data_IF_700066941857
#
_entry.id   IF_700066941857
#
_cell.length_a   1.000
_cell.length_b   1.000
_cell.length_c   1.000
_cell.angle_alpha   90.00
_cell.angle_beta   90.00
_cell.angle_gamma   90.00
#
_symmetry.space_group_name_H-M   'P 1'
#
loop_
_entity.id
_entity.type
_entity.pdbx_description
1 polymer ?
#
# COMPACT_ATOMS: atom_id res chain seq x y z
N UNK A 1 -15.67 15.21 10.97
CA UNK A 1 -14.17 15.05 11.00
C UNK A 1 -13.87 16.73 11.63
N UNK A 2 -12.47 16.66 11.79
CA UNK A 2 -12.38 17.01 13.11
C UNK A 2 -11.70 18.69 12.78
N UNK A 3 -12.59 19.47 11.51
CA UNK A 3 -11.37 20.40 11.16
C UNK A 3 -10.42 20.29 10.17
N UNK A 4 -10.05 18.67 9.68
CA UNK A 4 -9.13 18.95 9.32
C UNK A 4 -9.10 18.60 7.64
N UNK A 5 -8.93 19.62 6.95
CA UNK A 5 -8.59 19.37 5.29
C UNK A 5 -7.74 18.58 4.66
N UNK A 6 -7.95 16.83 4.74
CA UNK A 6 -7.44 15.64 4.51
C UNK A 6 -6.86 15.79 3.09
N UNK A 7 -7.78 16.84 2.09
CA UNK A 7 -7.06 17.11 0.77
C UNK A 7 -7.68 15.80 -0.31
N UNK A 8 -6.71 14.97 -1.26
CA UNK A 8 -7.24 13.95 -1.85
C UNK A 8 -7.18 12.89 -0.79
N UNK A 9 -6.65 12.09 0.59
CA UNK A 9 -7.01 11.63 0.92
C UNK A 9 -8.38 10.96 1.51
N UNK A 10 -9.43 12.15 1.61
CA UNK A 10 -10.50 12.24 2.04
C UNK A 10 -10.90 10.87 1.15
N UNK A 11 -10.81 11.11 0.13
CA UNK A 11 -11.50 10.16 -0.85
C UNK A 11 -11.23 8.37 0.01
N UNK A 12 -10.18 8.14 0.23
CA UNK A 12 -9.78 6.56 1.16
C UNK A 12 -10.40 6.47 1.96
N UNK A 13 -10.63 7.60 2.88
CA UNK A 13 -11.36 7.35 4.34
C UNK A 13 -12.62 6.45 4.22
N UNK A 14 -12.47 5.71 5.02
CA UNK A 14 -13.84 4.37 5.45
C UNK A 14 -13.08 3.13 5.18
N UNK A 15 -13.82 1.97 5.52
CA UNK A 15 -13.53 0.36 5.26
C UNK A 15 -14.38 0.60 3.64
N UNK A 16 -13.12 -0.36 3.36
CA UNK A 16 -13.59 -1.04 1.47
C UNK A 16 -13.63 -2.47 1.43
N UNK A 17 -13.72 -2.65 0.50
CA UNK A 17 -13.87 -4.47 0.66
C UNK A 17 -13.64 -5.44 -1.00
N UNK A 18 -12.45 -5.88 -1.42
CA UNK A 18 -12.49 -6.72 -2.77
C UNK A 18 -12.96 -8.21 -1.92
N UNK A 19 -13.42 -8.65 -3.46
CA UNK A 19 -13.67 -10.13 -3.54
C UNK A 19 -12.83 -11.11 -4.79
N UNK A 20 -12.09 -10.50 -5.69
CA UNK A 20 -11.51 -10.61 -6.79
C UNK A 20 -9.94 -10.56 -6.76
N UNK A 21 -9.72 -10.53 -6.11
CA UNK A 21 -7.96 -9.85 -6.05
C UNK A 21 -7.17 -11.60 -6.20
N UNK A 22 -5.87 -11.29 -6.86
CA UNK A 22 -4.95 -12.03 -7.52
C UNK A 22 -3.43 -11.91 -6.75
N UNK A 23 -2.74 -13.00 -6.57
CA UNK A 23 -1.68 -12.43 -6.48
C UNK A 23 -0.41 -13.99 -6.99
N UNK A 24 0.58 -13.03 -7.29
CA UNK A 24 1.28 -13.85 -7.81
C UNK A 24 2.63 -13.43 -7.41
N UNK A 25 3.02 -15.22 -6.68
CA UNK A 25 3.96 -15.07 -5.64
C UNK A 25 5.26 -15.78 -6.48
N UNK A 26 6.61 -16.09 -5.89
CA UNK A 26 7.58 -16.64 -6.10
C UNK A 26 7.67 -18.38 -5.61
N UNK A 27 7.81 -19.19 -6.15
CA UNK A 27 8.08 -20.64 -6.06
C UNK A 27 9.51 -21.10 -6.16
N UNK A 28 10.23 -22.19 -5.53
CA UNK A 28 11.63 -22.55 -5.84
C UNK A 28 11.83 -22.48 -7.37
N UNK A 29 10.68 -23.76 -7.80
CA UNK A 29 10.31 -23.71 -9.29
C UNK A 29 9.17 -22.64 -9.85
N UNK A 30 9.33 -22.30 -10.71
CA UNK A 30 7.94 -20.96 -11.36
C UNK A 30 7.27 -20.02 -10.29
N UNK A 31 6.30 -19.79 -10.84
CA UNK A 31 5.04 -19.07 -9.60
C UNK A 31 4.02 -19.54 -9.38
N UNK A 32 3.32 -19.45 -8.01
CA UNK A 32 2.13 -19.40 -7.35
C UNK A 32 1.09 -18.17 -7.64
N UNK A 33 0.13 -18.70 -7.91
CA UNK A 33 -1.20 -17.71 -8.43
C UNK A 33 -2.42 -17.83 -7.52
N UNK A 34 -2.62 -17.31 -6.60
CA UNK A 34 -3.26 -17.40 -5.43
C UNK A 34 -5.06 -16.29 -5.97
N UNK A 35 -6.11 -16.23 -5.87
CA UNK A 35 -6.90 -15.67 -5.72
C UNK A 35 -7.49 -15.85 -4.09
N UNK A 36 -7.74 -14.20 -3.79
CA UNK A 36 -7.48 -13.86 -2.31
C UNK A 36 -9.34 -12.44 -2.56
N UNK A 37 -9.72 -12.61 -1.31
CA UNK A 37 -10.58 -11.24 -0.71
C UNK A 37 -9.85 -10.56 0.12
N UNK A 38 -10.32 -9.31 -0.24
CA UNK A 38 -9.69 -8.19 1.08
C UNK A 38 -10.20 -7.48 1.45
N UNK A 39 -9.79 -6.57 2.77
CA UNK A 39 -10.27 -5.46 3.44
C UNK A 39 -9.58 -4.70 3.60
N UNK A 40 -9.96 -3.31 3.57
CA UNK A 40 -8.76 -2.18 3.78
C UNK A 40 -9.71 -1.32 4.34
N UNK A 41 -9.00 -0.43 5.29
CA UNK A 41 -10.04 0.43 6.28
C UNK A 41 -8.89 1.81 6.71
N UNK A 42 -9.18 2.49 6.31
CA UNK A 42 -8.43 4.20 6.08
C UNK A 42 -8.97 4.78 7.31
N UNK A 43 -8.21 5.26 8.18
CA UNK A 43 -8.85 6.39 9.01
C UNK A 43 -8.25 7.60 9.51
N UNK A 44 -8.80 8.20 9.48
CA UNK A 44 -8.23 9.70 10.19
C UNK A 44 -6.99 9.58 11.34
N UNK A 45 -5.68 9.86 10.41
CA UNK A 45 -4.63 10.14 11.66
C UNK A 45 -3.83 11.46 11.94
N UNK A 46 -4.90 12.64 10.99
CA UNK A 46 -4.71 14.07 11.47
C UNK A 46 -3.34 15.12 10.78
N UNK A 47 -3.18 15.92 11.63
CA UNK A 47 -2.01 16.68 10.67
C UNK A 47 -0.82 16.12 12.06
N UNK A 48 0.23 16.21 10.75
CA UNK A 48 1.54 16.37 11.30
C UNK A 48 2.45 17.32 10.82
N UNK A 49 3.31 18.37 11.74
CA UNK A 49 4.72 19.41 11.24
C UNK A 49 6.01 18.71 11.24
N UNK A 50 6.57 18.91 10.87
CA UNK A 50 8.09 18.97 10.65
C UNK A 50 8.58 20.09 10.92
N UNK A 51 9.51 20.08 11.24
CA UNK A 51 10.49 21.58 11.98
C UNK A 51 10.20 23.13 11.65
N UNK A 52 8.65 23.20 11.75
CA UNK A 52 7.37 24.31 11.40
C UNK A 52 7.74 24.64 9.97
N UNK A 53 8.26 23.59 9.12
CA UNK A 53 8.18 24.00 7.74
C UNK A 53 7.50 23.02 6.62
N UNK A 54 7.43 21.70 6.69
CA UNK A 54 6.75 21.10 6.68
C UNK A 54 5.52 20.92 7.35
N UNK A 55 4.24 20.89 6.30
CA UNK A 55 2.75 20.27 6.65
C UNK A 55 2.31 19.24 6.23
N UNK A 56 1.28 18.61 6.86
CA UNK A 56 1.49 16.84 6.29
C UNK A 56 -0.21 16.29 6.76
N UNK A 57 -0.40 15.82 6.00
CA UNK A 57 -2.26 15.53 6.57
C UNK A 57 -2.31 13.84 6.43
N UNK A 58 -2.81 13.11 7.46
CA UNK A 58 -2.48 11.61 7.52
C UNK A 58 -3.40 10.84 7.69
N UNK A 59 -3.53 9.86 6.77
CA UNK A 59 -4.66 8.39 6.91
C UNK A 59 -3.89 7.39 7.27
N UNK A 60 -4.39 7.23 8.53
CA UNK A 60 -3.58 5.49 8.76
C UNK A 60 -4.44 4.44 8.00
N UNK A 61 -3.83 3.11 7.68
CA UNK A 61 -4.93 2.46 7.13
C UNK A 61 -4.11 1.09 7.81
N UNK A 62 -5.34 0.08 7.13
CA UNK A 62 -4.62 -1.56 7.84
C UNK A 62 -5.63 -2.43 7.06
N UNK A 63 -4.75 -2.92 5.80
CA UNK A 63 -5.44 -3.98 4.86
C UNK A 63 -5.09 -5.66 5.21
N UNK A 64 -5.98 -6.23 5.32
CA UNK A 64 -6.41 -7.46 5.85
C UNK A 64 -6.59 -8.79 4.16
N UNK A 65 -6.05 -9.48 3.96
CA UNK A 65 -5.99 -10.38 2.70
C UNK A 65 -5.97 -11.59 3.30
N UNK A 66 -7.08 -12.10 2.91
CA UNK A 66 -7.39 -13.57 3.31
C UNK A 66 -7.06 -14.73 2.06
N UNK A 67 -6.87 -16.09 1.88
CA UNK A 67 -6.83 -16.97 0.66
C UNK A 67 -8.66 -17.40 0.88
N UNK A 68 -8.79 -17.44 -0.61
CA UNK A 68 -10.32 -17.28 -0.79
C UNK A 68 -11.08 -18.75 -0.78
N UNK A 69 -9.93 -19.73 -0.97
CA UNK A 69 -10.36 -20.79 -0.47
C UNK A 69 -10.84 -21.70 1.00
N UNK A 70 -10.31 -20.90 1.91
CA UNK A 70 -10.28 -21.43 3.38
C UNK A 70 -10.44 -19.93 4.25
N UNK A 71 -10.65 -18.99 4.05
CA UNK A 71 -10.16 -17.76 4.79
C UNK A 71 -9.01 -17.45 5.93
N UNK A 72 -8.38 -18.76 5.70
CA UNK A 72 -7.06 -18.20 6.55
C UNK A 72 -6.10 -16.54 6.14
N UNK A 73 -5.67 -15.77 6.77
CA UNK A 73 -4.94 -14.56 6.81
C UNK A 73 -3.74 -15.42 6.10
N UNK A 74 -3.65 -14.83 4.58
CA UNK A 74 -2.11 -14.20 3.72
C UNK A 74 -1.68 -13.49 3.69
N UNK A 75 -1.81 -12.21 3.74
CA UNK A 75 -1.39 -11.08 4.36
C UNK A 75 -1.91 -10.13 5.37
N UNK A 76 -1.24 -9.46 6.06
CA UNK A 76 -1.55 -8.54 6.69
C UNK A 76 -0.72 -7.21 6.58
N UNK A 77 -1.27 -6.18 6.35
CA UNK A 77 -0.14 -4.21 6.12
C UNK A 77 -1.01 -3.52 7.21
N UNK A 78 -0.01 -2.89 7.74
CA UNK A 78 -0.81 -1.50 7.88
C UNK A 78 0.60 -0.26 7.96
N UNK A 79 -0.12 0.65 7.80
CA UNK A 79 0.91 1.89 7.84
C UNK A 79 -0.01 3.44 8.02
N UNK A 80 0.78 4.09 6.79
CA UNK A 80 -0.10 5.38 6.52
C UNK A 80 -0.24 5.91 5.42
N UNK A 81 -0.93 6.80 4.30
CA UNK A 81 -1.14 7.26 3.43
C UNK A 81 -1.18 9.03 4.07
N UNK A 82 0.17 9.76 3.50
CA UNK A 82 0.61 11.22 3.85
C UNK A 82 0.61 11.50 2.04
N UNK A 83 0.17 12.82 3.04
CA UNK A 83 -0.33 14.13 1.75
C UNK A 83 0.74 15.44 2.23
N UNK A 84 1.37 16.18 1.49
CA UNK A 84 1.91 17.44 1.93
C UNK A 84 1.46 18.82 0.79
N UNK A 85 0.72 19.14 1.22
CA UNK A 85 -0.05 20.05 -0.02
C UNK A 85 1.18 20.78 -0.26
N UNK A 86 2.02 21.59 0.28
CA UNK A 86 2.73 22.44 -0.33
C UNK A 86 3.36 21.57 -1.47
N UNK A 87 3.80 20.66 -1.70
CA UNK A 87 4.68 19.89 -3.17
C UNK A 87 3.90 19.19 -3.70
N UNK A 88 2.62 18.83 -3.22
CA UNK A 88 1.65 17.10 -4.23
C UNK A 88 2.38 16.04 -3.53
N UNK A 89 3.86 15.96 -2.96
CA UNK A 89 4.16 14.66 -2.64
C UNK A 89 2.57 14.18 -1.63
N UNK A 90 2.90 12.67 -2.49
CA UNK A 90 2.32 11.37 -1.05
C UNK A 90 3.05 10.44 -1.27
N UNK A 91 3.42 10.28 0.10
CA UNK A 91 4.27 8.97 0.91
C UNK A 91 2.99 8.08 1.66
N UNK A 92 3.70 6.79 1.23
CA UNK A 92 2.67 5.10 1.43
C UNK A 92 4.14 4.39 2.40
N UNK A 93 3.68 4.36 3.91
CA UNK A 93 4.14 3.39 4.69
C UNK A 93 3.69 2.19 4.48
N UNK A 94 4.03 0.73 5.08
CA UNK A 94 3.78 -0.22 5.38
C UNK A 94 5.02 -0.69 6.18
N UNK A 95 4.29 -1.83 6.99
CA UNK A 95 4.91 -2.92 7.69
C UNK A 95 4.23 -3.89 7.67
N UNK A 96 4.25 -5.07 7.11
CA UNK A 96 4.07 -6.62 7.29
C UNK A 96 4.76 -7.43 8.23
N UNK A 97 3.85 -8.28 8.84
CA UNK A 97 4.59 -9.24 9.61
C UNK A 97 5.17 -10.50 9.03
N UNK A 98 6.17 -9.81 7.96
CA UNK A 98 7.23 -10.72 8.09
C UNK A 98 8.82 -9.69 8.21
N UNK A 99 8.97 -8.74 8.99
CA UNK A 99 9.78 -8.00 9.65
C UNK A 99 10.41 -7.19 8.48
N UNK A 100 9.16 -6.39 7.65
CA UNK A 100 9.55 -5.86 6.69
C UNK A 100 8.79 -4.21 6.71
N UNK A 101 9.60 -3.21 6.50
CA UNK A 101 8.94 -1.57 6.54
C UNK A 101 9.63 -1.15 4.92
N UNK A 102 8.42 -0.59 4.61
CA UNK A 102 8.42 0.58 3.43
C UNK A 102 8.27 1.80 3.41
N UNK A 103 8.63 2.84 3.04
CA UNK A 103 8.54 3.99 2.90
C UNK A 103 8.54 4.23 1.36
N UNK A 104 7.81 4.67 0.84
CA UNK A 104 7.75 4.41 -0.66
C UNK A 104 6.99 5.90 -0.79
N UNK A 105 7.68 6.54 -2.04
CA UNK A 105 7.08 8.25 -2.23
C UNK A 105 6.64 8.44 -3.20
N UNK A 106 5.99 9.16 -4.05
CA UNK A 106 5.84 9.53 -5.10
C UNK A 106 4.60 10.83 -5.17
N UNK A 107 3.63 10.81 -6.31
CA UNK A 107 2.91 11.92 -6.69
C UNK A 107 1.22 11.35 -7.13
N UNK A 108 0.39 12.02 -6.77
CA UNK A 108 -0.71 12.33 -7.31
C UNK A 108 -1.18 13.01 -8.33
N UNK A 109 -2.05 12.01 -9.48
CA UNK A 109 -2.52 12.94 -10.51
C UNK A 109 -4.04 12.85 -10.20
N UNK A 110 -5.26 13.56 -10.73
CA UNK A 110 -6.20 13.83 -10.69
C UNK A 110 -6.33 13.45 -12.04
N UNK A 111 -7.41 12.66 -12.38
CA UNK A 111 -8.30 11.99 -13.90
C UNK A 111 -9.76 12.73 -13.61
N UNK A 112 -10.25 13.56 -13.59
CA UNK A 112 -11.86 13.73 -13.37
C UNK A 112 -11.78 14.16 -11.70
N UNK A 113 -12.79 12.58 -11.81
CA UNK A 113 -13.09 12.63 -10.39
C UNK A 113 -11.93 11.61 -9.52
N UNK A 114 -11.18 10.52 -11.10
CA UNK A 114 -10.24 9.73 -10.48
C UNK A 114 -9.30 10.38 -9.48
N UNK A 115 -9.24 9.57 -8.30
CA UNK A 115 -7.42 10.98 -7.66
C UNK A 115 -6.17 8.86 -7.95
N UNK A 116 -5.82 8.86 -8.37
CA UNK A 116 -4.89 8.57 -8.79
C UNK A 116 -3.09 8.21 -7.74
N UNK A 117 -3.11 7.55 -6.85
CA UNK A 117 -2.16 7.25 -6.21
C UNK A 117 -0.49 7.00 -6.77
N UNK A 118 0.68 6.94 -6.85
CA UNK A 118 1.82 6.29 -7.71
C UNK A 118 2.65 6.71 -6.81
N UNK A 119 3.14 5.68 -6.20
CA UNK A 119 4.58 5.37 -5.04
C UNK A 119 5.89 3.99 -5.29
N UNK A 120 6.70 4.81 -4.82
CA UNK A 120 7.48 3.55 -5.38
C UNK A 120 8.66 3.56 -4.52
N UNK A 121 9.63 3.05 -3.72
CA UNK A 121 10.34 2.61 -3.02
C UNK A 121 11.73 1.79 -3.45
N UNK A 122 12.95 1.95 -3.02
CA UNK A 122 14.21 1.46 -3.87
C UNK A 122 15.04 0.83 -2.15
N UNK A 123 15.68 0.13 -2.57
CA UNK A 123 16.48 -0.58 -0.93
C UNK A 123 18.02 -0.05 -1.05
N UNK A 124 18.36 0.43 0.34
CA UNK A 124 19.53 1.11 -0.24
C UNK A 124 19.16 2.97 0.37
N UNK A 125 18.40 3.13 -0.43
CA UNK A 125 17.59 4.82 -0.61
C UNK A 125 17.82 5.28 0.49
N UNK A 126 18.13 6.72 1.30
CA UNK A 126 18.21 7.52 2.26
C UNK A 126 16.92 7.69 2.54
N UNK A 127 15.99 7.94 1.88
CA UNK A 127 14.50 8.50 1.80
C UNK A 127 13.30 7.63 1.76
N UNK A 128 12.92 7.42 0.39
CA UNK A 128 12.03 6.27 0.21
C UNK A 128 12.73 4.93 0.10
N UNK A 129 13.07 4.48 0.85
CA UNK A 129 13.50 2.65 0.85
C UNK A 129 13.07 1.87 1.94
N UNK A 130 13.56 0.44 1.73
CA UNK A 130 13.31 0.11 2.41
C UNK A 130 14.33 -1.23 3.27
N UNK A 131 13.48 -1.61 4.38
CA UNK A 131 14.18 -1.71 5.71
C UNK A 131 13.53 -3.29 5.83
N UNK A 132 14.57 -3.95 6.30
CA UNK A 132 14.31 -5.68 6.45
C UNK A 132 14.62 -6.64 7.08
N UNK A 133 14.47 -6.98 7.97
CA UNK A 133 15.18 -8.27 8.75
C UNK A 133 16.72 -9.14 8.35
N UNK A 134 17.10 -9.77 8.95
CA UNK A 134 18.50 -10.23 8.24
C UNK A 134 18.11 -11.29 7.28
N UNK A 135 17.48 -12.09 7.80
CA UNK A 135 16.76 -13.18 6.88
C UNK A 135 16.27 -12.86 5.59
N UNK A 136 15.21 -12.05 5.72
CA UNK A 136 14.96 -11.50 4.35
C UNK A 136 16.00 -10.57 3.58
N UNK A 137 16.72 -10.03 4.11
CA UNK A 137 17.91 -9.92 3.20
C UNK A 137 19.00 -10.90 2.95
N UNK A 138 18.97 -11.84 3.29
CA UNK A 138 19.98 -12.59 2.99
C UNK A 138 19.09 -13.79 1.71
N UNK A 139 17.77 -14.24 1.84
CA UNK A 139 17.50 -15.37 1.55
C UNK A 139 16.10 -14.89 0.85
N UNK A 140 15.05 -13.79 0.75
CA UNK A 140 14.09 -13.21 0.49
C UNK A 140 14.02 -11.44 0.06
N UNK A 141 15.19 -10.86 -0.44
CA UNK A 141 15.51 -9.32 0.01
C UNK A 141 14.62 -8.95 -1.23
N UNK A 142 14.03 -8.06 -0.94
CA UNK A 142 12.89 -6.55 -1.13
C UNK A 142 13.89 -5.97 -1.53
N UNK A 143 14.38 -5.81 -3.20
CA UNK A 143 15.19 -4.97 -3.80
C UNK A 143 14.31 -3.43 -4.30
N UNK A 144 12.93 -3.87 -4.17
CA UNK A 144 12.12 -2.44 -4.64
C UNK A 144 10.86 -2.64 -4.29
N UNK A 145 9.89 -1.22 -4.41
CA UNK A 145 8.45 -1.72 -4.07
C UNK A 145 7.35 -0.37 -5.16
N UNK A 146 7.09 -0.80 -6.11
CA UNK A 146 6.08 -0.17 -6.28
C UNK A 146 4.58 0.04 -6.19
N UNK A 147 3.65 0.80 -5.99
CA UNK A 147 1.87 0.77 -5.89
C UNK A 147 1.40 1.73 -6.81
N UNK A 148 0.27 1.60 -7.60
CA UNK A 148 -0.90 2.49 -7.76
C UNK A 148 -1.69 2.10 -7.63
N UNK A 149 -2.43 3.12 -6.42
CA UNK A 149 -3.76 3.25 -5.95
C UNK A 149 -4.20 4.12 -6.66
N UNK A 150 -5.99 3.28 -7.00
CA UNK A 150 -6.90 4.63 -7.96
C UNK A 150 -8.12 4.63 -6.80
N UNK A 151 -8.95 5.63 -6.82
CA UNK A 151 -10.03 5.84 -6.21
C UNK A 151 -11.01 6.84 -6.91
N UNK A 152 -12.11 6.22 -7.32
CA UNK A 152 -13.06 7.47 -7.80
C UNK A 152 -14.20 6.89 -7.00
N UNK A 153 -15.38 7.71 -6.00
CA UNK A 153 -16.78 7.72 -5.35
C UNK A 153 -16.54 6.57 -4.30
N UNK A 154 -17.00 5.41 -4.42
CA UNK A 154 -17.15 4.00 -3.96
C UNK A 154 -16.49 3.05 -4.31
N UNK A 155 -15.54 3.23 -5.50
CA UNK A 155 -14.76 2.13 -6.21
C UNK A 155 -12.95 2.46 -6.05
N UNK A 156 -12.91 1.68 -5.67
CA UNK A 156 -10.94 1.83 -4.85
C UNK A 156 -10.38 0.56 -6.19
N UNK A 157 -9.38 0.67 -6.39
CA UNK A 157 -8.23 -0.14 -6.91
C UNK A 157 -6.63 0.10 -6.70
N UNK A 158 -5.99 -0.93 -6.22
CA UNK A 158 -4.91 -0.81 -6.36
C UNK A 158 -4.46 -2.04 -7.40
N UNK A 159 -2.84 -2.11 -7.88
CA UNK A 159 -1.84 -2.43 -8.60
C UNK A 159 -0.32 -2.46 -7.56
N UNK A 160 -0.18 -3.37 -7.17
CA UNK A 160 1.50 -3.76 -6.19
C UNK A 160 2.46 -4.29 -6.95
N UNK A 161 3.62 -3.89 -6.70
CA UNK A 161 4.69 -4.77 -7.55
C UNK A 161 5.76 -4.62 -6.11
N UNK A 162 6.30 -6.02 -5.53
CA UNK A 162 7.34 -6.20 -4.75
C UNK A 162 8.39 -6.82 -5.62
N UNK A 163 9.30 -5.89 -5.88
CA UNK A 163 10.70 -6.82 -6.47
C UNK A 163 11.51 -7.48 -5.17
N UNK A 164 11.81 -8.99 -5.63
CA UNK A 164 12.37 -9.91 -4.86
C UNK A 164 13.97 -10.72 -5.72
N UNK A 165 14.44 -10.61 -4.78
CA UNK A 165 15.89 -11.12 -5.09
C UNK A 165 15.23 -12.72 -4.19
N UNK A 166 15.12 -13.90 -4.71
CA UNK A 166 14.38 -15.11 -3.89
C UNK A 166 15.06 -15.96 -4.36
N UNK A 167 14.99 -17.05 -3.52
CA UNK A 167 15.77 -18.51 -4.84
C UNK A 167 17.07 -18.19 -5.57
N UNK A 168 17.66 -17.81 -5.44
CA UNK A 168 18.68 -17.11 -6.51
C UNK A 168 18.45 -16.41 -8.18
N UNK A 169 17.12 -15.95 -8.09
CA UNK A 169 16.91 -15.16 -9.32
C UNK A 169 15.85 -13.87 -8.67
N UNK A 170 15.79 -12.90 -9.84
CA UNK A 170 15.11 -12.01 -9.30
C UNK A 170 13.41 -12.35 -9.74
N UNK A 171 12.49 -11.75 -8.92
CA UNK A 171 11.18 -12.48 -8.95
C UNK A 171 10.09 -10.73 -8.79
N UNK A 172 9.00 -10.44 -9.74
CA UNK A 172 8.60 -9.63 -9.26
C UNK A 172 6.85 -10.22 -8.68
N UNK A 173 6.56 -9.96 -7.72
CA UNK A 173 5.61 -10.23 -6.78
C UNK A 173 4.74 -9.08 -7.24
N UNK A 174 3.33 -9.35 -7.42
CA UNK A 174 2.48 -8.84 -7.92
C UNK A 174 1.01 -9.70 -7.13
N UNK A 175 0.35 -8.09 -6.62
CA UNK A 175 -0.62 -7.77 -6.26
C UNK A 175 -1.64 -7.10 -6.32
N UNK A 176 -2.87 -7.10 -7.00
CA UNK A 176 -4.15 -6.61 -7.41
C UNK A 176 -5.93 -6.67 -6.89
N UNK A 177 -6.82 -5.99 -6.60
CA UNK A 177 -7.87 -6.00 -6.63
C UNK A 177 -8.62 -4.87 -6.94
N UNK A 178 -9.94 -5.17 -6.99
CA UNK A 178 -10.83 -3.92 -7.08
C UNK A 178 -11.68 -3.77 -5.93
N UNK A 179 -12.07 -3.13 -4.89
CA UNK A 179 -12.38 -3.00 -3.69
C UNK A 179 -14.22 -1.94 -4.11
N UNK A 180 -15.03 -1.96 -3.14
CA UNK A 180 -15.98 -1.32 -2.70
C UNK A 180 -16.11 -1.01 -1.25
N UNK A 181 -16.71 0.33 -1.52
CA UNK A 181 -16.84 1.35 -0.11
C UNK A 181 -17.74 0.02 0.59
N UNK A 182 -17.66 -0.18 2.07
CA UNK A 182 -18.82 -0.65 2.86
C UNK A 182 -19.59 0.53 3.49
N UNK A 183 -20.53 0.38 3.04
CA UNK A 183 -21.40 1.53 3.62
C UNK A 183 -22.26 0.62 4.14
N UNK A 184 -23.07 1.13 5.40
CA UNK A 184 -24.16 0.39 6.28
C UNK A 184 -25.04 1.51 6.59
N UNK A 185 -26.90 0.51 5.90
CA UNK A 185 -28.08 1.54 6.15
C UNK A 185 -28.19 1.79 7.51
#
# INVERSE_FOLDING_TARGET
MNGVDYGPLYQLIGSWRGEKGLDVAPEPEGEDKLAYYDEITFMPSGPAENAEEQNLVTVRYHQLVRKRKNGKIFHDQTGHWIYEPATGMIVHSLSIPRAVCVLAGGKLEQQGDESIFQVEATAGSDTFGVVQSPFMLEKAKTTAFRMTLRVSGDELSYEETTSLEIYGRKFEHTDGSRLIRVVYD
#
